data_IF_804589500895
#
_entry.id   IF_804589500895
#
_cell.length_a   1.000
_cell.length_b   1.000
_cell.length_c   1.000
_cell.angle_alpha   90.00
_cell.angle_beta   90.00
_cell.angle_gamma   90.00
#
_symmetry.space_group_name_H-M   'P 1'
#
loop_
_entity.id
_entity.type
_entity.pdbx_description
1 polymer ?
#
# COMPACT_ATOMS: atom_id res chain seq x y z
N UNK A 1 0.32 -13.53 -4.39
CA UNK A 1 1.03 -13.03 -3.92
C UNK A 1 2.71 -13.73 -3.35
N UNK A 2 3.66 -13.60 -4.10
CA UNK A 2 4.83 -14.29 -3.40
C UNK A 2 5.80 -12.69 -2.99
N UNK A 3 6.42 -12.70 -1.98
CA UNK A 3 7.18 -11.62 -2.06
C UNK A 3 8.50 -12.53 -0.96
N UNK A 4 10.04 -11.78 -1.03
CA UNK A 4 10.86 -11.82 -0.10
C UNK A 4 11.69 -10.79 -0.09
N UNK A 5 12.23 -10.33 0.90
CA UNK A 5 13.20 -9.33 1.15
C UNK A 5 14.95 -10.04 0.73
N UNK A 6 15.55 -9.20 0.53
CA UNK A 6 17.15 -9.38 -0.03
C UNK A 6 17.05 -9.97 -1.30
N UNK A 7 16.24 -10.45 -2.58
CA UNK A 7 16.26 -10.77 -3.48
C UNK A 7 17.07 -9.97 -4.72
N UNK A 8 17.47 -9.22 -4.39
CA UNK A 8 18.60 -8.51 -5.04
C UNK A 8 19.22 -7.97 -4.01
N UNK A 9 20.69 -8.34 -3.66
CA UNK A 9 21.64 -8.04 -2.14
C UNK A 9 22.63 -9.11 -1.89
N UNK A 10 23.54 -8.72 -0.96
CA UNK A 10 24.40 -10.21 -0.52
C UNK A 10 23.92 -10.15 0.66
N UNK A 11 23.75 -11.11 0.77
CA UNK A 11 23.19 -12.50 2.04
C UNK A 11 22.15 -13.32 1.64
N UNK A 12 21.52 -14.10 2.18
CA UNK A 12 20.68 -14.91 2.00
C UNK A 12 19.00 -14.15 1.94
N UNK A 13 18.34 -15.17 0.67
CA UNK A 13 17.18 -14.57 0.37
C UNK A 13 16.06 -15.02 2.10
N UNK A 14 15.38 -14.42 2.29
CA UNK A 14 14.54 -14.41 3.16
C UNK A 14 12.64 -14.34 2.61
N UNK A 15 12.18 -15.44 2.45
CA UNK A 15 10.75 -15.50 1.66
C UNK A 15 9.44 -15.29 3.03
N UNK A 16 8.60 -15.05 2.00
CA UNK A 16 7.39 -15.17 3.43
C UNK A 16 7.44 -16.23 2.99
N UNK A 17 6.64 -16.52 4.62
CA UNK A 17 5.95 -17.71 4.37
C UNK A 17 4.86 -18.56 4.27
N UNK A 18 3.91 -17.74 3.61
CA UNK A 18 2.57 -17.96 2.62
C UNK A 18 2.41 -17.37 1.87
N UNK A 19 1.89 -17.59 0.82
CA UNK A 19 1.20 -16.53 -0.61
C UNK A 19 0.17 -16.03 0.26
N UNK A 20 0.51 -14.60 -0.37
CA UNK A 20 -0.62 -13.52 -0.17
C UNK A 20 -1.89 -13.71 -1.10
N UNK A 21 -3.01 -13.69 -0.09
CA UNK A 21 -4.39 -13.39 -1.24
C UNK A 21 -5.00 -12.13 -1.09
N UNK A 22 -5.22 -10.90 -2.33
CA UNK A 22 -5.96 -10.20 -2.51
C UNK A 22 -7.27 -9.97 -3.60
N UNK A 23 -8.46 -9.48 -2.50
CA UNK A 23 -9.78 -9.73 -3.02
C UNK A 23 -10.19 -8.19 -2.85
N UNK A 24 -10.78 -7.47 -4.22
CA UNK A 24 -11.28 -6.00 -4.03
C UNK A 24 -12.89 -6.55 -4.82
N UNK A 25 -13.38 -5.87 -4.63
CA UNK A 25 -15.13 -5.41 -4.87
C UNK A 25 -15.67 -4.33 -4.52
N UNK A 26 -15.53 -3.37 -5.84
CA UNK A 26 -16.20 -1.96 -6.15
C UNK A 26 -17.42 -2.24 -5.46
N UNK A 27 -18.07 -1.06 -4.84
CA UNK A 27 -19.93 -1.09 -4.71
C UNK A 27 -20.25 -0.63 -5.35
N UNK A 28 -20.27 0.73 -5.99
CA UNK A 28 -20.55 1.65 -6.71
C UNK A 28 -19.43 2.51 -7.27
N UNK A 29 -20.37 2.60 -8.40
CA UNK A 29 -19.19 3.78 -9.54
C UNK A 29 -19.58 5.18 -8.58
N UNK A 30 -18.23 6.24 -8.95
CA UNK A 30 -18.58 7.30 -8.47
C UNK A 30 -19.43 8.32 -9.25
N UNK A 31 -20.15 9.09 -9.10
CA UNK A 31 -20.76 10.30 -9.66
C UNK A 31 -20.43 11.49 -8.99
N UNK A 32 -21.37 12.49 -9.31
CA UNK A 32 -20.77 14.33 -8.93
C UNK A 32 -20.77 14.48 -7.35
N UNK A 33 -21.94 13.63 -6.88
CA UNK A 33 -22.56 13.76 -5.29
C UNK A 33 -22.30 12.48 -4.43
N UNK A 34 -21.26 10.89 -5.05
CA UNK A 34 -20.98 10.22 -4.40
C UNK A 34 -19.63 9.90 -4.51
N UNK A 35 -18.92 9.51 -4.00
CA UNK A 35 -17.65 8.84 -3.90
C UNK A 35 -18.14 7.38 -4.50
N UNK A 36 -16.38 6.89 -5.55
CA UNK A 36 -16.69 5.60 -5.31
C UNK A 36 -16.15 4.81 -4.16
N UNK A 37 -17.08 3.75 -3.64
CA UNK A 37 -16.73 2.89 -2.87
C UNK A 37 -16.25 1.43 -2.85
N UNK A 38 -15.34 1.00 -2.44
CA UNK A 38 -14.59 -0.19 -2.63
C UNK A 38 -14.40 -1.22 -1.50
N UNK A 39 -14.88 -2.79 -0.73
CA UNK A 39 -14.07 -3.71 -0.07
C UNK A 39 -13.44 -4.88 -0.46
N UNK A 40 -12.27 -5.00 0.62
CA UNK A 40 -11.73 -5.79 -0.23
C UNK A 40 -10.68 -6.76 1.12
N UNK A 41 -9.51 -7.51 0.80
CA UNK A 41 -9.29 -8.40 1.59
C UNK A 41 -8.05 -8.38 1.09
N UNK A 42 -6.60 -7.83 1.70
CA UNK A 42 -4.92 -8.10 0.96
C UNK A 42 -4.28 -8.51 2.60
N UNK A 43 -3.98 -9.98 2.49
CA UNK A 43 -3.24 -10.47 3.19
C UNK A 43 -1.75 -10.15 3.42
N UNK A 44 -1.04 -9.62 2.21
CA UNK A 44 -0.03 -9.03 2.09
C UNK A 44 0.55 -7.70 2.67
N UNK A 45 1.24 -8.23 3.82
CA UNK A 45 2.12 -7.05 4.55
C UNK A 45 3.38 -6.40 3.89
N UNK A 46 4.18 -5.20 4.26
CA UNK A 46 5.28 -4.93 3.78
C UNK A 46 6.46 -5.39 5.37
N UNK A 47 7.45 -5.44 4.22
CA UNK A 47 8.37 -5.93 5.12
C UNK A 47 9.47 -7.11 5.21
N UNK A 48 10.14 -7.76 6.32
CA UNK A 48 10.41 -8.37 6.52
C UNK A 48 9.09 -9.47 7.92
N UNK A 49 9.11 -10.65 7.68
CA UNK A 49 8.09 -11.41 8.70
C UNK A 49 8.61 -11.42 10.10
N UNK A 50 8.27 -11.21 11.02
CA UNK A 50 8.76 -10.86 12.15
C UNK A 50 8.08 -12.41 13.20
N UNK A 51 8.46 -13.10 12.86
CA UNK A 51 8.15 -14.38 13.55
C UNK A 51 7.56 -14.51 15.43
N UNK A 52 8.42 -14.27 16.21
CA UNK A 52 8.22 -13.36 17.10
C UNK A 52 6.94 -12.81 17.43
N UNK A 53 6.75 -12.33 16.64
CA UNK A 53 5.47 -11.35 16.72
C UNK A 53 4.49 -11.71 16.31
N UNK A 54 4.43 -12.77 14.92
CA UNK A 54 3.95 -13.61 13.53
C UNK A 54 3.13 -12.27 12.70
N UNK A 55 4.03 -11.30 12.06
CA UNK A 55 3.23 -10.33 11.65
C UNK A 55 4.53 -9.71 10.73
N UNK A 56 3.68 -9.19 9.53
CA UNK A 56 4.97 -7.86 8.94
C UNK A 56 5.59 -6.92 9.94
N UNK A 57 6.73 -6.52 9.15
CA UNK A 57 7.03 -5.12 9.44
C UNK A 57 5.86 -3.85 9.57
N UNK A 58 5.70 -3.86 8.39
CA UNK A 58 4.11 -2.83 8.48
C UNK A 58 3.06 -4.29 7.77
N UNK A 59 1.75 -4.32 9.30
CA UNK A 59 1.10 -5.23 8.99
C UNK A 59 0.00 -5.50 7.22
N UNK A 60 -0.47 -6.37 6.84
CA UNK A 60 -1.05 -6.29 5.71
C UNK A 60 -2.06 -5.47 6.45
N UNK A 61 -2.87 -5.19 4.67
CA UNK A 61 -4.15 -4.33 5.02
C UNK A 61 -5.34 -5.11 5.45
N UNK A 62 -4.96 -5.89 5.54
CA UNK A 62 -6.29 -7.18 5.61
C UNK A 62 -7.78 -7.03 5.41
N UNK A 63 -8.93 -6.76 5.73
CA UNK A 63 -10.04 -6.51 5.65
C UNK A 63 -9.94 -4.96 5.52
N UNK A 64 -10.40 -4.07 4.37
CA UNK A 64 -10.54 -2.81 4.07
C UNK A 64 -12.02 -2.16 3.67
N UNK A 65 -12.25 -0.41 3.51
CA UNK A 65 -13.07 0.02 3.06
C UNK A 65 -12.41 1.18 2.82
N UNK A 66 -12.66 1.95 1.07
CA UNK A 66 -11.77 2.73 0.73
C UNK A 66 -13.20 3.32 -0.02
N UNK A 67 -13.04 4.87 -0.06
CA UNK A 67 -14.11 5.58 -0.89
C UNK A 67 -13.09 6.63 -1.48
N UNK A 68 -13.09 6.74 -2.64
CA UNK A 68 -12.43 7.24 -3.88
C UNK A 68 -13.47 9.04 -4.53
N UNK A 69 -12.52 9.60 -5.39
CA UNK A 69 -12.94 10.67 -5.64
C UNK A 69 -11.99 11.04 -7.14
N UNK A 70 -12.65 11.72 -8.00
CA UNK A 70 -11.31 11.86 -9.10
C UNK A 70 -12.45 13.09 -9.50
N UNK A 71 -10.77 14.01 -10.24
CA UNK A 71 -11.26 15.35 -10.24
C UNK A 71 -10.85 15.35 -12.00
N UNK A 72 -11.24 16.44 -12.58
CA UNK A 72 -10.56 16.61 -13.47
C UNK A 72 -9.70 17.89 -13.98
N UNK A 73 -8.39 17.64 -13.56
CA UNK A 73 -6.93 18.64 -13.07
C UNK A 73 -6.12 18.05 -13.68
N UNK A 74 -5.70 18.96 -14.82
CA UNK A 74 -4.56 18.07 -15.82
C UNK A 74 -5.71 17.06 -16.73
N UNK A 75 -4.80 15.57 -16.55
CA UNK A 75 -5.32 14.45 -17.24
C UNK A 75 -6.29 14.20 -15.75
N UNK A 76 -5.68 13.85 -14.45
CA UNK A 76 -6.84 13.68 -13.63
C UNK A 76 -6.14 13.71 -12.30
N UNK A 77 -7.51 13.73 -11.47
CA UNK A 77 -6.88 13.87 -9.64
C UNK A 77 -7.22 13.34 -8.98
N UNK A 78 -6.81 12.40 -8.80
CA UNK A 78 -7.62 11.21 -7.70
C UNK A 78 -7.51 11.45 -6.13
N UNK A 79 -8.46 11.71 -5.47
CA UNK A 79 -8.31 11.11 -3.93
C UNK A 79 -8.47 9.64 -3.07
N UNK A 80 -8.27 9.02 -2.15
CA UNK A 80 -8.62 8.03 -1.82
C UNK A 80 -8.09 8.19 -0.05
N UNK A 81 -9.44 7.96 0.79
CA UNK A 81 -9.43 7.28 2.11
C UNK A 81 -9.74 5.86 2.25
N UNK A 82 -9.33 5.19 3.30
CA UNK A 82 -9.36 4.29 3.70
C UNK A 82 -9.38 3.55 5.09
N UNK A 83 -10.12 2.34 5.48
CA UNK A 83 -10.04 2.21 6.87
C UNK A 83 -9.90 0.90 6.69
N UNK A 84 -8.93 0.18 7.92
CA UNK A 84 -8.98 -1.37 7.32
C UNK A 84 -7.98 -2.31 8.67
N UNK A 85 -8.47 -3.31 8.56
CA UNK A 85 -8.45 -3.87 9.79
C UNK A 85 -7.32 -5.50 9.54
N UNK A 86 -6.55 -5.62 10.19
CA UNK A 86 -5.03 -6.33 9.88
C UNK A 86 -5.59 -8.03 10.91
N UNK A 87 -5.79 -9.05 10.14
CA UNK A 87 -5.48 -10.28 10.84
C UNK A 87 -4.53 -10.53 11.85
N UNK A 88 -3.02 -9.90 11.44
CA UNK A 88 -1.75 -9.84 12.14
C UNK A 88 -1.81 -9.49 13.54
N UNK A 89 -2.25 -10.07 14.37
CA UNK A 89 -3.03 -9.49 16.05
C UNK A 89 -2.24 -10.39 17.06
N UNK A 90 -1.22 -11.09 16.35
CA UNK A 90 0.16 -11.92 17.53
C UNK A 90 0.59 -10.80 18.34
N UNK A 91 0.78 -9.90 18.14
CA UNK A 91 1.63 -8.52 18.74
C UNK A 91 0.74 -8.27 19.80
N UNK A 92 -0.83 -8.06 19.94
CA UNK A 92 -1.61 -7.77 20.74
C UNK A 92 -2.63 -6.51 20.54
N UNK A 93 -2.43 -6.18 19.43
CA UNK A 93 -2.73 -4.64 18.65
C UNK A 93 -3.55 -5.40 17.85
N UNK A 94 -5.08 -4.97 18.08
CA UNK A 94 -6.16 -5.24 16.98
C UNK A 94 -6.65 -3.97 16.37
N UNK A 95 -5.70 -2.18 16.47
CA UNK A 95 -6.73 -1.26 15.94
C UNK A 95 -7.33 -1.11 14.33
N UNK A 96 -7.96 -0.52 14.52
CA UNK A 96 -8.43 -0.54 13.16
C UNK A 96 -7.36 1.02 13.06
N UNK A 97 -6.67 0.53 11.38
CA UNK A 97 -6.10 1.28 10.71
C UNK A 97 -6.46 2.54 10.11
N UNK A 98 -6.27 3.57 9.72
CA UNK A 98 -6.95 4.70 9.00
C UNK A 98 -5.52 4.85 7.70
N UNK A 99 -5.84 5.06 6.21
CA UNK A 99 -4.50 5.59 5.41
C UNK A 99 -5.78 6.59 4.52
N UNK A 100 -4.57 7.66 3.67
CA UNK A 100 -5.25 7.76 2.44
C UNK A 100 -3.79 7.91 1.28
N UNK A 101 -4.47 8.37 0.21
CA UNK A 101 -3.43 8.46 -0.60
C UNK A 101 -4.35 9.34 -2.23
N UNK A 102 -3.68 9.51 -3.14
CA UNK A 102 -4.05 9.83 -4.40
C UNK A 102 -2.91 9.90 -5.20
N UNK A 103 -3.33 10.12 -6.61
CA UNK A 103 -2.33 10.58 -7.50
C UNK A 103 -2.81 11.36 -8.82
N UNK A 104 -2.16 12.38 -9.11
CA UNK A 104 -1.72 13.23 -10.29
C UNK A 104 -1.57 12.44 -11.09
N UNK A 105 -2.27 12.58 -12.50
CA UNK A 105 -1.72 12.36 -13.67
C UNK A 105 -1.61 13.72 -14.29
N UNK A 106 -0.19 13.70 -15.06
CA UNK A 106 0.53 15.26 -15.75
C UNK A 106 0.32 15.23 -16.55
N UNK A 107 0.49 13.94 -17.25
CA UNK A 107 -0.06 13.71 -18.92
C UNK A 107 -0.51 12.50 -18.80
N UNK A 108 -1.30 11.73 -19.81
CA UNK A 108 -2.11 10.36 -20.21
C UNK A 108 -1.14 9.75 -19.63
N UNK A 109 0.48 9.82 -19.89
CA UNK A 109 1.65 8.49 -19.30
C UNK A 109 2.04 8.75 -18.35
N UNK A 110 2.24 9.65 -17.91
CA UNK A 110 2.64 10.22 -16.65
C UNK A 110 1.77 10.59 -14.93
N UNK A 111 2.05 9.87 -13.98
CA UNK A 111 1.43 10.34 -13.10
C UNK A 111 2.73 10.50 -11.48
N UNK A 112 2.25 11.62 -10.81
CA UNK A 112 2.61 11.56 -9.36
C UNK A 112 1.69 10.83 -8.38
N UNK A 113 2.10 9.71 -7.26
CA UNK A 113 1.62 9.05 -6.65
C UNK A 113 1.78 9.59 -5.20
N UNK A 114 0.70 10.06 -4.03
CA UNK A 114 0.98 9.85 -2.89
C UNK A 114 0.14 9.10 -1.86
N UNK A 115 0.94 8.58 -0.43
CA UNK A 115 -0.07 7.66 0.34
C UNK A 115 0.52 8.13 1.42
N UNK A 116 -0.90 7.96 2.17
CA UNK A 116 0.21 8.05 3.92
C UNK A 116 -1.04 7.02 4.98
N UNK A 117 0.10 6.40 5.58
CA UNK A 117 -0.66 5.43 6.47
C UNK A 117 -0.69 5.95 7.97
N UNK A 118 -1.45 5.78 8.67
CA UNK A 118 -1.41 6.17 10.01
C UNK A 118 -0.86 5.18 10.97
N UNK A 119 -0.53 4.40 10.74
CA UNK A 119 0.06 3.01 11.55
C UNK A 119 -0.47 2.87 12.51
N UNK A 120 -2.16 3.34 12.90
CA UNK A 120 -2.80 3.38 13.67
C UNK A 120 -2.89 1.84 14.58
N UNK A 121 -2.70 0.95 14.07
CA UNK A 121 -2.18 -0.67 14.40
C UNK A 121 -0.89 -1.08 14.51
N UNK A 122 0.22 -0.12 14.53
CA UNK A 122 1.43 -0.38 14.85
C UNK A 122 1.35 0.66 15.97
N UNK A 123 0.56 1.10 17.07
CA UNK A 123 1.25 2.13 18.19
C UNK A 123 1.19 1.44 19.78
N UNK A 124 1.00 0.30 20.14
CA UNK A 124 0.59 -0.73 21.34
C UNK A 124 2.05 -1.27 21.89
N UNK A 125 2.26 -1.05 22.63
CA UNK A 125 3.41 -1.80 23.52
C UNK A 125 5.03 -2.83 22.23
N UNK A 126 4.54 -3.55 21.81
CA UNK A 126 4.73 -4.45 20.78
C UNK A 126 5.48 -3.69 19.16
N UNK A 127 4.93 -2.30 19.10
CA UNK A 127 4.55 -1.35 18.02
C UNK A 127 6.44 -1.71 17.73
N UNK A 128 6.67 -1.60 15.90
CA UNK A 128 7.59 -1.69 15.28
C UNK A 128 8.08 -0.56 15.02
N UNK A 129 7.54 0.62 14.41
CA UNK A 129 7.38 1.88 14.09
C UNK A 129 7.38 2.58 15.36
N UNK A 130 7.82 4.21 15.09
CA UNK A 130 8.14 5.28 16.24
C UNK A 130 6.46 6.07 15.83
N UNK A 131 5.57 5.94 15.77
CA UNK A 131 4.40 5.91 15.56
C UNK A 131 4.13 7.43 14.67
N UNK A 132 5.35 7.82 13.94
CA UNK A 132 4.95 8.85 12.86
C UNK A 132 3.63 8.71 11.32
N UNK A 133 3.98 7.36 11.67
CA UNK A 133 3.03 7.12 9.86
C UNK A 133 3.97 6.47 9.10
N UNK A 134 3.51 5.92 8.14
CA UNK A 134 4.07 5.99 6.57
C UNK A 134 4.06 6.80 5.40
N UNK A 135 4.89 7.36 5.37
CA UNK A 135 4.68 8.49 3.78
C UNK A 135 5.28 8.15 3.24
N UNK A 136 4.74 7.55 1.37
CA UNK A 136 5.20 6.86 0.66
C UNK A 136 5.17 8.14 -0.68
N UNK A 137 5.96 8.01 -1.65
CA UNK A 137 5.25 8.55 -3.14
C UNK A 137 6.08 8.14 -4.02
N UNK A 138 5.32 8.37 -5.44
CA UNK A 138 5.51 7.46 -6.56
C UNK A 138 5.59 8.08 -7.56
N UNK A 139 6.61 7.85 -8.95
CA UNK A 139 6.14 8.09 -10.25
C UNK A 139 5.62 6.69 -10.72
N UNK A 140 4.76 7.02 -12.07
CA UNK A 140 4.26 6.20 -12.70
C UNK A 140 4.52 6.66 -14.26
N UNK A 141 4.92 5.77 -14.65
CA UNK A 141 4.98 6.00 -16.47
C UNK A 141 3.88 4.70 -17.26
N UNK A 142 3.01 4.56 -18.11
CA UNK A 142 2.14 3.92 -18.24
C UNK A 142 2.47 3.96 -20.07
N UNK A 143 2.47 3.24 -20.26
CA UNK A 143 2.49 2.54 -21.87
C UNK A 143 1.44 2.03 -22.53
N UNK A 144 0.42 2.73 -22.96
CA UNK A 144 -0.92 2.05 -23.81
C UNK A 144 -1.62 1.28 -22.84
N UNK A 145 -1.56 2.28 -21.62
CA UNK A 145 -2.55 1.49 -20.53
C UNK A 145 -2.12 -0.27 -20.05
N UNK A 146 -1.67 -0.31 -20.69
CA UNK A 146 -1.30 -1.91 -20.36
C UNK A 146 0.39 -2.38 -19.83
N UNK A 147 1.41 -1.61 -19.63
CA UNK A 147 2.09 -1.83 -19.06
C UNK A 147 2.62 -0.21 -18.03
N UNK A 148 2.66 -1.00 -16.77
CA UNK A 148 3.18 0.12 -15.72
C UNK A 148 4.44 0.18 -14.88
N UNK A 149 5.35 1.15 -15.04
CA UNK A 149 6.77 1.21 -14.67
C UNK A 149 6.48 2.23 -13.48
N UNK A 150 6.41 2.01 -12.52
CA UNK A 150 6.46 3.07 -11.05
C UNK A 150 7.96 2.38 -10.41
N UNK A 151 8.30 3.73 -9.68
CA UNK A 151 9.43 4.28 -9.18
C UNK A 151 8.72 4.78 -7.98
N UNK A 152 9.23 3.73 -6.77
CA UNK A 152 8.56 4.90 -4.83
C UNK A 152 9.77 4.97 -4.45
N UNK A 153 9.57 6.25 -3.81
CA UNK A 153 10.26 6.64 -2.29
C UNK A 153 9.08 6.03 -0.87
N UNK A 154 9.80 4.74 -0.16
CA UNK A 154 8.80 4.61 0.52
C UNK A 154 9.39 4.85 2.16
N UNK A 155 8.27 5.14 3.00
CA UNK A 155 8.77 5.32 4.31
C UNK A 155 9.18 6.67 4.69
N UNK A 156 9.55 7.59 3.59
CA UNK A 156 9.87 9.07 3.84
C UNK A 156 9.96 9.44 5.21
N UNK A 157 8.82 9.35 6.00
CA UNK A 157 9.16 9.51 7.82
C UNK A 157 9.94 8.98 8.34
N UNK A 158 10.44 7.75 8.07
CA UNK A 158 11.36 6.89 8.72
C UNK A 158 10.70 6.43 10.13
N UNK A 159 9.53 6.10 9.49
CA UNK A 159 8.77 5.46 10.70
C UNK A 159 9.51 3.96 11.09
N UNK A 160 9.70 3.17 10.38
CA UNK A 160 10.32 1.91 11.10
C UNK A 160 12.01 1.81 10.56
N UNK A 161 12.69 2.12 9.48
CA UNK A 161 13.72 2.17 8.89
C UNK A 161 14.70 3.73 9.36
N UNK A 162 15.80 4.04 9.42
CA UNK A 162 16.15 5.59 9.34
C UNK A 162 16.84 5.74 7.97
N UNK A 163 16.38 5.16 6.82
CA UNK A 163 16.96 5.19 5.48
C UNK A 163 15.24 5.20 5.06
N UNK A 164 15.48 6.00 3.68
CA UNK A 164 14.25 6.18 2.79
C UNK A 164 14.25 4.70 1.70
N UNK A 165 13.33 3.81 1.50
CA UNK A 165 13.51 2.83 1.15
C UNK A 165 12.98 3.29 -0.59
N UNK A 166 13.33 2.25 -1.55
CA UNK A 166 13.06 2.42 -2.52
C UNK A 166 12.74 1.20 -3.14
N UNK A 167 11.49 1.49 -4.12
CA UNK A 167 11.03 0.34 -4.59
C UNK A 167 10.81 0.12 -5.96
N UNK A 168 10.67 -0.72 -7.08
CA UNK A 168 10.40 -0.73 -8.78
C UNK A 168 8.96 -1.47 -8.70
N UNK A 169 8.31 -1.21 -9.03
CA UNK A 169 6.79 -1.90 -9.37
C UNK A 169 6.78 -1.71 -11.29
N UNK A 170 6.59 -3.62 -11.89
CA UNK A 170 5.98 -3.33 -12.68
C UNK A 170 5.01 -4.13 -13.00
N UNK A 171 4.23 -3.80 -13.45
CA UNK A 171 2.51 -4.50 -13.23
C UNK A 171 2.72 -4.70 -15.33
N UNK A 172 1.92 -5.76 -15.85
CA UNK A 172 1.04 -5.38 -16.99
C UNK A 172 -0.23 -6.18 -16.76
N UNK A 173 -1.41 -6.27 -17.92
CA UNK A 173 -2.51 -5.84 -18.03
C UNK A 173 -2.68 -6.77 -19.50
N UNK A 174 -3.56 -8.12 -19.14
CA UNK A 174 -3.82 -8.67 -20.29
C UNK A 174 -5.43 -8.46 -20.30
N UNK A 175 -6.14 -8.47 -21.34
CA UNK A 175 -7.33 -8.29 -21.30
C UNK A 175 -7.96 -9.16 -22.08
N UNK A 176 -8.85 -10.81 -21.81
CA UNK A 176 -8.98 -12.24 -22.69
C UNK A 176 -10.97 -11.84 -23.00
#
# INVERSE_FOLDING_TARGET
>A
SFSGINVIGEGDIDWQPFAGANFRYRLNLESVTLPALAIGFDSQGHGAYVDSLKRFERKSTGFFFVASKNYEVLDHLSFHVGTNYSLETNDGDKSINLFTGGDLGVTPEFSVLGEYDFALNDNADNSLGSGKGYLNFGLRYNIKNVVYFEFYLLDVLKNKHDKIQRAIKLTYFEFF
#
